data_IF_132311506605
#
_entry.id   IF_132311506605
#
_cell.length_a   1.000
_cell.length_b   1.000
_cell.length_c   1.000
_cell.angle_alpha   90.00
_cell.angle_beta   90.00
_cell.angle_gamma   90.00
#
_symmetry.space_group_name_H-M   'P 1'
#
loop_
_entity.id
_entity.type
_entity.pdbx_description
1 polymer ?
#
# COMPACT_ATOMS: atom_id res chain seq x y z
N UNK A 1 26.21 -7.87 -46.45
CA UNK A 1 24.66 -8.19 -45.66
C UNK A 1 24.77 -7.83 -44.05
N UNK A 2 24.39 -6.18 -44.35
CA UNK A 2 24.51 -5.71 -42.61
C UNK A 2 22.85 -6.26 -41.91
N UNK A 3 23.59 -6.68 -40.67
CA UNK A 3 22.61 -6.88 -39.73
C UNK A 3 20.88 -6.05 -39.40
N UNK A 4 19.93 -6.27 -39.52
CA UNK A 4 18.77 -5.25 -39.79
C UNK A 4 18.96 -5.03 -38.20
N UNK A 5 18.61 -3.96 -37.40
CA UNK A 5 17.37 -3.09 -36.97
C UNK A 5 16.78 -3.82 -35.66
N UNK A 6 17.21 -5.17 -34.88
CA UNK A 6 16.18 -5.46 -34.61
C UNK A 6 16.29 -4.67 -32.39
N UNK A 7 17.49 -4.42 -32.54
CA UNK A 7 17.90 -3.40 -30.99
C UNK A 7 17.17 -2.37 -31.15
N UNK A 8 16.78 -1.18 -31.63
CA UNK A 8 16.13 -0.11 -31.69
C UNK A 8 14.54 0.08 -31.53
N UNK A 9 14.09 -0.99 -31.83
CA UNK A 9 12.44 -1.41 -31.46
C UNK A 9 12.05 -2.12 -29.89
N UNK A 10 13.14 -2.95 -29.81
CA UNK A 10 13.37 -3.40 -28.50
C UNK A 10 13.56 -2.39 -27.27
N UNK A 11 14.28 -1.14 -27.32
CA UNK A 11 14.40 0.03 -26.87
C UNK A 11 13.76 0.81 -26.43
N UNK A 12 13.35 1.14 -27.61
CA UNK A 12 11.69 1.95 -27.84
C UNK A 12 10.35 1.66 -27.04
N UNK A 13 9.95 0.06 -27.36
CA UNK A 13 9.18 -0.44 -26.06
C UNK A 13 9.22 -0.65 -24.89
N UNK A 14 11.02 -0.68 -24.52
CA UNK A 14 11.08 -0.65 -23.18
C UNK A 14 11.29 0.71 -22.57
N UNK A 15 11.76 1.56 -23.12
CA UNK A 15 11.45 3.09 -22.91
C UNK A 15 9.88 3.27 -22.72
N UNK A 16 9.02 2.95 -23.78
CA UNK A 16 7.38 3.12 -23.61
C UNK A 16 6.59 2.69 -22.77
N UNK A 17 7.52 1.29 -22.01
CA UNK A 17 6.81 1.02 -20.83
C UNK A 17 7.02 1.41 -19.65
N UNK A 18 8.37 1.75 -19.69
CA UNK A 18 8.91 2.79 -18.26
C UNK A 18 7.83 4.10 -18.60
N UNK A 19 7.34 5.04 -19.21
CA UNK A 19 7.25 6.49 -19.78
C UNK A 19 5.48 5.64 -19.39
N UNK A 20 4.97 4.57 -19.51
CA UNK A 20 3.84 4.62 -19.19
C UNK A 20 3.36 4.29 -17.21
N UNK A 21 4.27 3.97 -16.81
CA UNK A 21 3.87 4.02 -15.67
C UNK A 21 4.67 4.78 -14.71
N UNK A 22 5.31 5.70 -15.16
CA UNK A 22 6.22 6.68 -14.67
C UNK A 22 4.96 8.05 -14.22
N UNK A 23 3.97 8.03 -15.19
CA UNK A 23 2.84 8.62 -14.92
C UNK A 23 1.62 8.01 -13.89
N UNK A 24 1.74 7.04 -14.04
CA UNK A 24 0.30 6.38 -12.69
C UNK A 24 0.48 5.98 -11.32
N UNK A 25 1.84 6.09 -11.00
CA UNK A 25 2.67 5.62 -9.85
C UNK A 25 2.11 6.71 -8.74
N UNK A 26 1.80 7.98 -9.22
CA UNK A 26 1.46 8.65 -8.07
C UNK A 26 -0.35 8.84 -7.71
N UNK A 27 -1.03 7.94 -8.55
CA UNK A 27 -2.21 7.57 -8.33
C UNK A 27 -3.03 6.66 -7.69
N UNK A 28 -1.91 5.48 -7.31
CA UNK A 28 -2.13 4.62 -6.63
C UNK A 28 -2.58 4.40 -4.86
N UNK A 29 -2.88 5.69 -4.52
CA UNK A 29 -3.29 6.20 -3.40
C UNK A 29 -2.66 5.39 -1.96
N UNK A 30 -3.59 4.57 -1.50
CA UNK A 30 -2.59 3.81 -0.30
C UNK A 30 -2.21 2.48 -0.71
N UNK A 31 -1.62 2.40 -1.86
CA UNK A 31 -0.74 1.53 -2.37
C UNK A 31 0.23 1.67 -3.06
N UNK A 32 0.75 2.90 -2.99
CA UNK A 32 1.66 3.10 -3.33
C UNK A 32 2.83 2.78 -2.37
N UNK A 33 3.58 2.74 -3.42
CA UNK A 33 5.53 2.25 -2.89
C UNK A 33 5.50 3.28 -2.10
N UNK A 34 6.52 3.13 -0.85
CA UNK A 34 7.30 4.25 0.25
C UNK A 34 8.33 5.02 -0.60
N UNK A 35 8.78 4.88 -1.55
CA UNK A 35 9.35 5.26 -2.54
C UNK A 35 9.58 6.43 -3.56
N UNK A 36 7.83 6.38 -3.91
CA UNK A 36 7.25 7.07 -4.77
C UNK A 36 6.78 8.89 -3.92
N UNK A 37 6.66 8.24 -2.89
CA UNK A 37 6.84 9.73 -1.93
C UNK A 37 8.00 10.21 -1.10
N UNK A 38 9.40 9.28 -0.92
CA UNK A 38 10.73 9.33 -0.93
C UNK A 38 11.65 9.30 -1.69
N UNK A 39 11.76 9.28 -3.20
CA UNK A 39 12.60 9.31 -3.87
C UNK A 39 13.95 8.91 -4.12
N UNK A 40 14.62 9.28 -2.70
CA UNK A 40 15.67 9.13 -2.20
C UNK A 40 15.80 7.87 -1.77
N UNK A 41 15.13 6.93 -1.30
CA UNK A 41 15.03 5.25 -0.91
C UNK A 41 14.92 4.16 -2.17
N UNK A 42 15.04 5.31 -3.30
CA UNK A 42 15.27 4.13 -4.80
C UNK A 42 16.99 3.99 -4.90
N UNK A 43 17.77 5.16 -4.35
CA UNK A 43 19.23 5.43 -4.45
C UNK A 43 19.86 4.54 -3.38
N UNK A 44 19.47 4.81 -2.12
CA UNK A 44 19.69 4.58 -0.39
C UNK A 44 18.80 4.24 0.45
N UNK A 45 18.06 3.15 0.18
CA UNK A 45 17.11 2.81 1.18
C UNK A 45 17.52 3.19 2.67
N UNK A 46 18.55 3.03 2.96
CA UNK A 46 18.86 3.49 4.77
C UNK A 46 19.14 5.16 4.54
N UNK A 47 19.02 6.41 3.86
CA UNK A 47 18.71 7.58 3.45
C UNK A 47 18.32 8.38 4.58
N UNK A 48 18.44 9.02 5.20
CA UNK A 48 17.98 9.87 5.83
C UNK A 48 17.08 11.32 5.31
N UNK A 49 16.53 10.96 3.80
CA UNK A 49 16.75 12.09 3.25
C UNK A 49 17.41 13.07 3.16
N UNK A 50 17.05 14.73 2.11
CA UNK A 50 18.28 16.02 2.26
C UNK A 50 17.63 15.78 3.83
N UNK A 51 19.31 16.65 4.10
CA UNK A 51 19.13 17.51 4.98
C UNK A 51 17.81 18.74 5.17
N UNK A 52 16.78 18.54 5.59
CA UNK A 52 15.64 19.27 5.31
C UNK A 52 15.97 20.35 6.36
N UNK A 53 15.88 21.78 5.79
CA UNK A 53 16.02 23.10 6.90
C UNK A 53 14.76 22.92 7.31
N UNK A 54 15.46 22.67 8.97
CA UNK A 54 14.52 22.72 10.31
C UNK A 54 14.24 21.34 10.66
N UNK A 55 14.73 20.22 10.34
CA UNK A 55 14.80 18.97 10.55
C UNK A 55 16.19 18.67 12.20
N UNK A 56 17.29 19.45 11.85
CA UNK A 56 17.73 19.43 12.78
C UNK A 56 17.08 20.28 14.16
N UNK A 57 16.98 19.35 15.00
CA UNK A 57 16.39 19.75 16.24
C UNK A 57 17.58 21.05 16.48
N UNK A 58 16.74 22.16 17.56
CA UNK A 58 17.52 23.46 18.24
C UNK A 58 18.40 22.78 18.80
N UNK A 59 20.08 23.05 18.86
CA UNK A 59 20.48 23.16 19.90
C UNK A 59 20.75 22.63 21.17
N UNK A 60 19.60 23.18 22.32
CA UNK A 60 18.86 23.37 22.95
C UNK A 60 18.09 22.35 23.18
N UNK A 61 17.32 21.10 22.30
CA UNK A 61 16.55 20.11 22.14
C UNK A 61 17.25 18.89 22.39
N UNK A 62 16.79 17.79 23.22
CA UNK A 62 17.31 16.37 22.99
C UNK A 62 15.98 15.54 22.95
N UNK A 63 15.75 14.96 21.66
CA UNK A 63 14.59 14.22 22.22
C UNK A 63 14.54 13.03 23.36
N UNK A 64 13.19 13.01 23.95
CA UNK A 64 12.75 12.46 25.14
C UNK A 64 12.34 11.30 25.07
N UNK A 65 11.50 11.21 23.87
CA UNK A 65 11.04 9.90 23.84
C UNK A 65 10.22 9.80 22.08
N UNK A 66 10.02 8.36 21.81
CA UNK A 66 9.32 8.33 20.33
C UNK A 66 8.80 7.74 20.48
N UNK A 67 7.30 7.83 19.87
CA UNK A 67 6.00 6.91 19.67
C UNK A 67 6.29 7.23 18.19
N UNK A 68 5.92 5.66 17.33
CA UNK A 68 5.82 6.12 16.47
C UNK A 68 4.37 5.07 15.80
N UNK A 69 3.52 5.42 15.16
CA UNK A 69 2.26 4.40 14.84
C UNK A 69 2.47 4.07 13.25
N UNK A 70 2.59 3.18 12.93
CA UNK A 70 3.50 2.45 11.62
C UNK A 70 2.37 1.84 10.99
N UNK A 71 1.96 1.62 9.99
CA UNK A 71 0.86 0.59 9.35
C UNK A 71 2.30 -0.34 8.80
N UNK A 72 1.15 -1.85 8.73
CA UNK A 72 2.19 -2.91 8.23
C UNK A 72 2.98 -2.53 7.14
N UNK A 73 3.93 -3.15 6.13
CA UNK A 73 4.39 -3.08 5.08
C UNK A 73 3.90 -3.13 3.65
N UNK A 74 4.55 -3.52 2.72
CA UNK A 74 3.79 -3.86 1.95
C UNK A 74 3.47 -5.76 1.57
N UNK A 75 2.61 -5.89 1.01
CA UNK A 75 1.45 -7.05 1.45
C UNK A 75 1.24 -7.17 -0.51
N UNK A 76 0.62 -8.87 -0.48
CA UNK A 76 0.03 -9.38 -1.43
C UNK A 76 -1.22 -8.69 -1.89
N UNK A 77 -2.44 -8.80 -2.75
CA UNK A 77 -3.32 -8.61 -2.69
C UNK A 77 -3.93 -9.83 -1.51
N UNK A 78 -5.71 -9.02 -1.32
CA UNK A 78 -6.51 -10.23 -0.49
C UNK A 78 -6.91 -11.31 -1.50
N UNK A 79 -7.56 -12.32 -0.79
CA UNK A 79 -8.13 -13.42 -1.79
C UNK A 79 -8.98 -12.99 -2.71
N UNK A 80 -10.16 -12.28 -2.29
CA UNK A 80 -11.58 -11.48 -2.87
C UNK A 80 -10.83 -10.85 -4.13
N UNK A 81 -9.63 -10.01 -4.50
CA UNK A 81 -8.43 -9.06 -5.45
C UNK A 81 -8.05 -10.34 -5.92
N UNK A 82 -7.84 -11.44 -5.67
CA UNK A 82 -7.16 -12.13 -6.55
C UNK A 82 -7.92 -12.99 -7.47
N UNK A 83 -9.03 -13.42 -6.83
CA UNK A 83 -10.22 -13.99 -7.27
C UNK A 83 -10.57 -13.35 -8.41
N UNK A 84 -11.04 -11.89 -8.03
CA UNK A 84 -11.53 -10.79 -9.31
C UNK A 84 -10.58 -10.72 -10.65
N UNK A 85 -9.56 -10.73 -9.91
CA UNK A 85 -8.42 -11.21 -11.17
C UNK A 85 -7.95 -12.16 -11.73
N UNK A 86 -8.25 -13.15 -11.19
CA UNK A 86 -8.47 -14.52 -11.97
C UNK A 86 -9.49 -14.47 -13.04
N UNK A 87 -10.96 -14.30 -12.88
CA UNK A 87 -12.00 -13.59 -13.19
C UNK A 87 -12.04 -13.06 -14.54
N UNK A 88 -11.11 -11.65 -14.43
CA UNK A 88 -10.84 -11.17 -15.36
C UNK A 88 -9.59 -11.97 -16.48
N UNK A 89 -8.64 -12.08 -15.58
CA UNK A 89 -8.25 -13.28 -16.63
C UNK A 89 -8.13 -14.10 -17.63
N UNK A 90 -9.58 -15.19 -16.48
CA UNK A 90 -9.97 -16.11 -17.58
C UNK A 90 -10.92 -15.83 -18.36
N UNK A 91 -11.91 -14.73 -18.74
CA UNK A 91 -12.02 -14.25 -20.08
C UNK A 91 -11.13 -13.89 -20.74
N UNK A 92 -10.08 -13.17 -20.67
CA UNK A 92 -9.06 -13.15 -21.48
C UNK A 92 -8.18 -14.51 -22.54
N UNK A 93 -8.17 -15.28 -21.79
CA UNK A 93 -8.03 -16.65 -22.11
C UNK A 93 -9.00 -17.38 -22.94
N UNK A 94 -10.47 -17.26 -22.62
CA UNK A 94 -11.52 -17.86 -23.73
C UNK A 94 -11.47 -17.02 -25.48
N UNK A 95 -11.05 -16.14 -25.65
CA UNK A 95 -10.95 -15.28 -26.31
C UNK A 95 -10.65 -16.31 -27.80
N UNK A 96 -11.18 -16.21 -28.71
CA UNK A 96 -10.73 -17.29 -29.70
C UNK A 96 -9.61 -16.67 -30.30
N UNK A 97 -8.57 -17.33 -30.60
CA UNK A 97 -7.10 -17.51 -31.31
C UNK A 97 -7.49 -16.40 -32.24
N UNK A 98 -8.74 -16.56 -33.19
CA UNK A 98 -8.52 -15.24 -34.26
C UNK A 98 -8.90 -14.06 -34.04
N UNK A 99 -9.03 -13.81 -32.73
CA UNK A 99 -9.32 -12.53 -32.12
C UNK A 99 -8.16 -12.08 -31.60
N UNK A 100 -6.98 -12.84 -31.35
CA UNK A 100 -5.31 -12.42 -30.89
C UNK A 100 -4.99 -11.49 -31.63
N UNK A 101 -4.97 -11.49 -33.10
CA UNK A 101 -4.24 -10.79 -33.85
C UNK A 101 -5.17 -9.15 -34.15
N UNK A 102 -6.14 -9.05 -33.57
CA UNK A 102 -7.30 -7.81 -33.92
C UNK A 102 -6.89 -7.31 -32.25
N UNK A 103 -6.32 -7.62 -31.26
CA UNK A 103 -6.73 -7.12 -30.11
C UNK A 103 -4.85 -7.63 -28.91
N UNK A 104 -4.15 -7.06 -29.18
CA UNK A 104 -2.91 -6.78 -29.08
C UNK A 104 -3.02 -6.87 -27.63
N UNK A 105 -3.12 -5.91 -26.92
CA UNK A 105 -3.16 -5.73 -25.24
C UNK A 105 -4.35 -7.12 -24.61
N UNK A 106 -4.90 -7.29 -25.37
CA UNK A 106 -5.64 -8.78 -24.69
C UNK A 106 -4.93 -10.09 -25.08
N UNK A 107 -4.41 -9.83 -25.55
CA UNK A 107 -3.10 -11.35 -25.82
C UNK A 107 -2.11 -10.80 -25.13
N UNK A 108 -1.68 -9.74 -25.08
CA UNK A 108 -0.26 -9.81 -23.65
C UNK A 108 -0.66 -9.51 -22.59
N UNK A 109 -2.06 -9.47 -22.07
CA UNK A 109 -2.61 -9.88 -20.56
C UNK A 109 -3.17 -11.07 -20.50
N UNK A 110 -3.62 -11.90 -21.38
CA UNK A 110 -3.83 -13.48 -21.69
C UNK A 110 -2.54 -14.52 -21.60
N UNK A 111 -0.90 -13.18 -21.89
CA UNK A 111 0.36 -14.62 -22.06
C UNK A 111 1.08 -14.08 -20.50
N UNK A 112 0.24 -13.17 -19.95
CA UNK A 112 0.56 -12.76 -18.66
C UNK A 112 0.73 -13.99 -17.33
N UNK A 113 1.82 -14.57 -16.54
CA UNK A 113 0.95 -15.45 -16.11
C UNK A 113 0.85 -14.92 -14.98
N UNK A 114 -0.42 -15.47 -14.10
CA UNK A 114 -1.15 -15.93 -13.06
C UNK A 114 -0.53 -16.09 -11.84
N UNK A 115 0.73 -15.68 -11.28
CA UNK A 115 1.05 -16.07 -10.45
C UNK A 115 0.50 -15.69 -8.51
N UNK A 116 -0.50 -15.48 -8.93
CA UNK A 116 -1.13 -14.95 -7.89
C UNK A 116 -2.29 -15.94 -7.04
N UNK A 117 -1.49 -16.44 -5.79
CA UNK A 117 -2.80 -17.74 -5.53
C UNK A 117 -3.41 -16.98 -4.35
N UNK A 118 -4.62 -17.24 -4.21
CA UNK A 118 -5.82 -16.94 -3.21
C UNK A 118 -4.97 -17.60 -1.68
N UNK A 119 -3.88 -18.20 -1.20
CA UNK A 119 -3.23 -18.51 -0.30
C UNK A 119 -2.46 -17.24 0.48
N UNK A 120 -1.96 -16.37 -0.82
CA UNK A 120 -1.66 -15.23 -0.21
C UNK A 120 -2.63 -14.26 0.63
N UNK A 121 -3.28 -14.47 0.53
CA UNK A 121 -4.65 -13.26 1.54
C UNK A 121 -3.73 -12.29 2.27
N UNK A 122 -3.44 -11.17 1.41
CA UNK A 122 -3.20 -10.08 2.23
C UNK A 122 -1.74 -10.36 2.97
N UNK A 123 -1.37 -11.08 2.85
CA UNK A 123 0.00 -11.87 3.92
C UNK A 123 1.48 -10.75 3.46
N UNK A 124 2.27 -10.52 4.16
CA UNK A 124 3.34 -9.56 4.45
C UNK A 124 4.01 -9.98 2.97
N UNK A 125 4.66 -8.70 2.17
CA UNK A 125 5.37 -9.46 0.98
C UNK A 125 6.69 -9.77 1.32
N UNK A 126 7.79 -10.15 0.83
CA UNK A 126 8.99 -10.31 1.03
C UNK A 126 9.89 -8.57 0.74
N UNK A 127 9.01 -7.56 0.12
CA UNK A 127 9.22 -6.48 0.24
C UNK A 127 8.78 -6.10 1.60
N UNK A 128 7.51 -5.79 1.87
CA UNK A 128 6.98 -5.20 3.17
C UNK A 128 8.03 -5.51 4.21
N UNK A 129 8.59 -6.78 4.79
CA UNK A 129 9.84 -7.02 5.12
C UNK A 129 10.67 -6.14 5.38
N UNK A 130 10.90 -6.11 4.03
CA UNK A 130 12.46 -4.82 3.95
C UNK A 130 12.02 -3.73 4.36
N UNK A 131 10.85 -3.28 4.01
CA UNK A 131 10.12 -1.67 4.48
C UNK A 131 9.98 -1.55 5.71
N UNK A 132 9.78 -2.64 6.49
CA UNK A 132 10.06 -2.53 8.34
C UNK A 132 11.49 -2.17 8.44
N UNK A 133 12.69 -3.15 8.05
CA UNK A 133 13.45 -2.92 8.66
C UNK A 133 14.63 -1.81 8.29
N UNK A 134 14.40 -1.46 6.75
CA UNK A 134 14.98 -0.10 6.74
C UNK A 134 14.30 0.87 7.42
N UNK A 135 12.97 1.01 7.45
CA UNK A 135 12.12 1.86 8.38
C UNK A 135 12.90 2.25 9.85
N UNK A 136 13.20 0.92 10.61
CA UNK A 136 13.55 0.33 11.93
C UNK A 136 15.38 1.03 12.09
N UNK A 137 16.22 0.97 10.89
CA UNK A 137 17.44 1.37 10.90
C UNK A 137 17.37 2.93 10.87
N UNK A 138 16.16 3.61 10.00
CA UNK A 138 16.42 5.12 9.38
C UNK A 138 15.96 5.90 11.10
N UNK A 139 14.62 5.32 12.23
CA UNK A 139 14.69 5.89 13.01
C UNK A 139 15.44 5.53 13.77
N UNK A 140 16.21 4.57 14.16
CA UNK A 140 17.81 4.57 15.06
C UNK A 140 18.68 5.23 14.86
N UNK A 141 18.75 5.31 13.25
CA UNK A 141 20.17 6.67 13.04
C UNK A 141 19.67 7.85 12.96
N UNK A 142 18.61 8.44 13.15
CA UNK A 142 17.70 9.41 13.27
C UNK A 142 18.02 9.95 14.44
N UNK A 143 17.62 9.13 15.20
CA UNK A 143 17.44 9.41 17.21
C UNK A 143 18.62 8.45 17.85
N UNK A 144 19.24 8.49 17.85
CA UNK A 144 20.59 7.31 18.51
C UNK A 144 20.56 7.16 19.63
N UNK A 145 20.28 8.49 20.63
CA UNK A 145 20.15 8.27 21.54
C UNK A 145 18.97 7.97 22.85
N UNK A 146 17.46 7.50 21.51
CA UNK A 146 16.51 7.32 21.88
C UNK A 146 17.33 5.25 22.13
N UNK A 147 17.67 5.31 20.94
CA UNK A 147 18.18 3.47 20.66
C UNK A 147 19.34 3.32 21.36
N UNK A 148 19.79 3.61 22.47
CA UNK A 148 21.13 3.53 23.43
C UNK A 148 20.67 2.23 24.12
N UNK A 149 21.88 1.29 24.56
CA UNK A 149 21.63 0.36 25.24
C UNK A 149 21.13 0.72 26.71
N UNK A 150 20.31 -0.26 27.46
CA UNK A 150 19.11 0.24 28.13
C UNK A 150 18.00 0.95 27.88
N UNK A 151 17.95 1.71 27.32
CA UNK A 151 16.50 2.51 26.39
C UNK A 151 15.60 1.32 26.80
N UNK A 152 14.44 1.38 27.27
CA UNK A 152 13.00 0.77 27.33
C UNK A 152 12.67 0.53 25.37
N UNK A 153 11.93 -0.04 25.10
CA UNK A 153 11.27 -0.07 23.53
C UNK A 153 10.65 -1.38 23.64
N UNK A 154 9.23 -1.02 23.48
CA UNK A 154 7.70 -1.25 24.00
C UNK A 154 7.56 -1.40 21.91
N UNK A 155 6.73 -2.47 21.85
CA UNK A 155 6.32 -2.71 20.17
C UNK A 155 5.00 -3.23 20.65
N UNK A 156 4.12 -3.00 19.89
CA UNK A 156 2.28 -3.32 20.14
C UNK A 156 2.06 -3.23 17.94
N UNK A 157 1.43 -4.49 18.30
CA UNK A 157 0.54 -4.97 16.94
C UNK A 157 -0.63 -5.17 17.01
N UNK A 158 -1.81 -4.83 16.10
CA UNK A 158 -2.69 -6.02 15.91
C UNK A 158 -2.47 -7.18 15.62
N UNK A 159 -3.31 -8.15 16.00
CA UNK A 159 -3.45 -9.87 15.70
C UNK A 159 -3.22 -10.01 14.09
N UNK A 160 -3.26 -8.93 12.90
CA UNK A 160 -3.30 -9.17 11.86
C UNK A 160 -2.09 -10.08 12.02
N UNK A 161 -1.67 -10.96 10.94
CA UNK A 161 -0.44 -11.64 10.32
C UNK A 161 0.28 -10.65 9.91
N UNK A 162 -0.34 -10.26 8.65
CA UNK A 162 0.95 -9.34 8.05
C UNK A 162 1.53 -7.86 9.38
N UNK A 163 0.91 -7.71 10.07
CA UNK A 163 1.12 -7.24 11.20
C UNK A 163 2.10 -6.89 11.83
N UNK A 164 2.03 -7.90 12.59
CA UNK A 164 2.92 -8.89 13.49
C UNK A 164 4.14 -9.23 12.94
N UNK A 165 4.00 -9.88 11.72
CA UNK A 165 5.55 -10.12 10.29
C UNK A 165 5.86 -8.44 10.59
N UNK A 166 5.08 -7.21 10.62
CA UNK A 166 5.75 -5.93 10.22
C UNK A 166 6.58 -5.59 11.53
N UNK A 167 6.40 -6.02 12.74
CA UNK A 167 6.66 -5.53 14.17
C UNK A 167 7.54 -6.44 13.95
N UNK A 168 7.87 -7.92 13.74
CA UNK A 168 9.13 -8.54 14.18
C UNK A 168 9.40 -8.23 12.58
N UNK A 169 9.72 -7.69 11.76
CA UNK A 169 10.52 -6.94 10.68
C UNK A 169 11.35 -5.75 11.24
N UNK A 170 10.61 -5.36 11.65
CA UNK A 170 10.91 -3.89 12.96
C UNK A 170 12.08 -4.25 13.65
N UNK A 171 11.41 -4.59 14.49
CA UNK A 171 12.46 -5.36 15.36
C UNK A 171 13.86 -6.00 14.94
N UNK A 172 13.43 -6.64 13.62
CA UNK A 172 14.86 -7.40 13.14
C UNK A 172 15.93 -6.11 12.89
N UNK A 173 14.90 -5.26 12.21
CA UNK A 173 16.35 -3.74 11.51
C UNK A 173 16.84 -3.45 12.38
N UNK A 174 16.47 -2.98 13.60
CA UNK A 174 17.38 -2.97 14.89
C UNK A 174 18.24 -3.09 15.44
N UNK A 175 18.68 -4.93 15.32
CA UNK A 175 19.51 -5.88 14.87
C UNK A 175 20.26 -5.71 16.58
N UNK A 176 20.98 -6.47 16.77
CA UNK A 176 21.53 -7.33 17.75
C UNK A 176 21.79 -6.02 18.86
N UNK A 177 22.90 -5.11 18.36
CA UNK A 177 23.75 -4.36 19.18
C UNK A 177 22.80 -3.30 20.10
N UNK A 178 21.18 -3.37 20.06
CA UNK A 178 20.27 -2.92 20.89
C UNK A 178 20.13 -4.53 21.92
N UNK A 179 20.83 -4.22 22.71
CA UNK A 179 21.01 -5.08 23.60
C UNK A 179 19.92 -4.37 24.87
N UNK A 180 18.47 -4.66 24.25
CA UNK A 180 17.48 -4.39 24.87
C UNK A 180 17.14 -5.72 25.92
N UNK A 181 17.77 -5.16 27.11
CA UNK A 181 17.77 -6.44 28.13
C UNK A 181 16.64 -7.37 28.09
N UNK A 182 18.00 -8.86 28.51
CA UNK A 182 17.45 -10.00 28.39
C UNK A 182 16.17 -10.45 28.48
N UNK A 183 15.30 -9.59 28.05
CA UNK A 183 13.82 -10.76 26.98
C UNK A 183 13.98 -10.09 25.62
N UNK A 184 13.59 -11.13 24.98
CA UNK A 184 13.06 -10.79 23.37
C UNK A 184 12.23 -9.85 23.44
N UNK A 185 12.31 -8.58 23.01
CA UNK A 185 11.21 -7.91 23.05
C UNK A 185 10.12 -8.09 22.12
N UNK A 186 8.81 -9.27 22.99
CA UNK A 186 7.72 -9.95 21.67
C UNK A 186 7.21 -8.32 21.17
N UNK A 187 6.61 -8.52 20.18
CA UNK A 187 5.30 -8.10 19.76
C UNK A 187 4.06 -8.26 20.55
N UNK A 188 3.53 -7.30 21.15
CA UNK A 188 2.67 -7.36 22.17
C UNK A 188 1.26 -7.36 21.21
N UNK A 189 0.58 -8.30 21.26
CA UNK A 189 -0.97 -8.38 20.11
C UNK A 189 -1.91 -7.42 21.73
N UNK A 190 -2.83 -6.37 20.37
CA UNK A 190 -3.27 -5.26 21.16
C UNK A 190 -4.08 -5.02 20.52
N UNK A 191 -5.25 -5.69 20.18
CA UNK A 191 -6.37 -4.97 19.17
C UNK A 191 -7.15 -4.19 19.56
N UNK A 192 -7.33 -4.11 21.25
CA UNK A 192 -7.97 -2.67 21.65
C UNK A 192 -7.51 -1.90 21.34
N UNK A 193 -6.01 -1.62 21.44
CA UNK A 193 -5.57 -0.39 21.22
C UNK A 193 -5.35 -0.14 19.58
N UNK A 194 -4.79 -1.60 18.31
CA UNK A 194 -4.78 -1.40 17.52
C UNK A 194 -5.60 -1.42 15.85
N UNK A 195 -6.60 -1.73 16.79
CA UNK A 195 -7.72 -2.15 15.61
C UNK A 195 -9.32 -1.66 16.94
N UNK A 196 -8.99 -0.62 17.30
CA UNK A 196 -10.35 0.08 18.11
C UNK A 196 -11.50 0.30 17.49
N UNK A 197 -11.45 0.30 16.22
CA UNK A 197 -12.66 0.40 15.04
C UNK A 197 -13.42 -1.23 15.31
N UNK A 198 -12.92 -2.08 15.30
CA UNK A 198 -13.38 -3.03 15.46
C UNK A 198 -13.96 -3.29 16.78
N UNK A 199 -13.84 -2.72 17.96
CA UNK A 199 -14.06 -2.71 19.21
C UNK A 199 -14.95 -1.55 19.76
N UNK A 200 -15.65 -0.94 18.45
CA UNK A 200 -16.42 0.56 18.56
C UNK A 200 -18.17 -0.40 18.65
N UNK A 201 -18.89 -0.31 19.38
CA UNK A 201 -19.97 -0.93 18.78
C UNK A 201 -20.94 -0.15 17.70
N UNK A 202 -20.62 1.39 17.98
CA UNK A 202 -21.34 2.13 17.34
C UNK A 202 -20.65 2.11 15.64
N UNK A 203 -19.30 2.18 15.74
CA UNK A 203 -18.66 2.24 14.65
C UNK A 203 -19.23 1.17 13.64
N UNK A 204 -19.25 -0.13 14.59
CA UNK A 204 -19.22 -1.53 13.43
C UNK A 204 -21.11 -1.42 12.81
N UNK A 205 -21.67 -1.32 13.90
CA UNK A 205 -23.41 -0.95 13.07
C UNK A 205 -23.87 0.45 12.31
N UNK A 206 -22.74 1.35 12.28
CA UNK A 206 -23.30 2.65 11.59
C UNK A 206 -22.43 2.47 10.24
N UNK A 207 -21.52 1.90 10.41
CA UNK A 207 -20.52 1.99 9.04
C UNK A 207 -20.17 0.85 8.43
N UNK A 208 -19.75 -0.62 9.48
CA UNK A 208 -19.11 -1.41 9.12
C UNK A 208 -20.14 -3.00 8.67
N UNK A 209 -21.18 -2.82 8.86
CA UNK A 209 -22.18 -3.69 9.06
C UNK A 209 -23.51 -2.80 8.46
N UNK A 210 -23.33 -1.93 8.17
CA UNK A 210 -24.73 -0.98 7.26
C UNK A 210 -23.76 -0.82 5.99
N UNK A 211 -25.10 -1.38 4.91
CA UNK A 211 -24.55 -1.38 3.83
C UNK A 211 -24.84 0.36 2.65
N UNK A 212 -25.72 0.59 3.61
CA UNK A 212 -26.09 2.10 3.06
C UNK A 212 -24.59 3.22 3.68
N UNK A 213 -24.08 2.88 4.44
CA UNK A 213 -23.00 3.16 4.38
C UNK A 213 -21.73 3.95 3.47
N UNK A 214 -21.49 2.89 2.42
CA UNK A 214 -21.06 3.28 1.40
C UNK A 214 -21.76 3.67 -0.21
N UNK A 215 -22.82 4.06 0.28
CA UNK A 215 -23.36 4.43 -1.05
C UNK A 215 -23.05 5.68 -2.18
N UNK A 216 -21.89 6.19 -1.51
CA UNK A 216 -21.63 7.37 -2.47
C UNK A 216 -20.56 6.60 -3.34
N UNK A 217 -19.80 5.71 -2.82
CA UNK A 217 -18.85 4.84 -3.33
C UNK A 217 -19.93 3.95 -4.85
N UNK A 218 -20.86 2.96 -4.45
CA UNK A 218 -21.56 2.53 -5.32
C UNK A 218 -22.23 3.92 -6.24
N UNK A 219 -22.94 4.80 -6.23
CA UNK A 219 -22.98 5.83 -6.81
C UNK A 219 -21.61 6.17 -7.68
N UNK A 220 -20.90 6.67 -7.21
CA UNK A 220 -20.12 6.34 -8.49
C UNK A 220 -19.33 5.47 -8.98
N UNK A 221 -19.07 4.10 -8.48
CA UNK A 221 -19.03 3.19 -9.84
C UNK A 221 -20.19 3.04 -10.91
N UNK A 222 -21.38 3.51 -10.49
CA UNK A 222 -21.84 3.30 -11.30
C UNK A 222 -22.38 5.05 -12.51
N UNK A 223 -21.79 5.95 -12.07
CA UNK A 223 -21.50 7.17 -13.04
C UNK A 223 -21.17 7.23 -13.96
N UNK A 224 -21.31 8.50 -14.79
CA UNK A 224 -20.54 8.75 -15.95
C UNK A 224 -18.79 8.38 -16.47
N UNK A 225 -17.87 9.09 -14.92
CA UNK A 225 -16.73 9.17 -15.09
C UNK A 225 -16.14 7.57 -14.95
N UNK A 226 -16.67 6.58 -14.36
CA UNK A 226 -16.49 5.15 -13.98
C UNK A 226 -16.64 4.38 -15.65
N UNK A 227 -18.27 4.64 -16.03
CA UNK A 227 -18.57 4.54 -17.37
C UNK A 227 -17.70 4.13 -18.44
N UNK A 228 -17.17 5.52 -18.39
CA UNK A 228 -15.93 6.09 -19.53
C UNK A 228 -14.30 5.63 -19.25
N UNK A 229 -14.27 4.75 -18.35
CA UNK A 229 -13.19 4.03 -17.95
C UNK A 229 -13.61 2.18 -18.49
N UNK A 230 -14.88 2.18 -18.14
CA UNK A 230 -15.21 0.44 -18.34
C UNK A 230 -15.29 0.81 -19.82
N UNK A 231 -16.15 1.54 -20.68
CA UNK A 231 -15.69 1.69 -22.07
C UNK A 231 -14.34 1.58 -22.71
N UNK A 232 -13.33 2.27 -22.23
CA UNK A 232 -12.13 2.21 -22.79
C UNK A 232 -11.33 1.03 -22.29
N UNK A 233 -11.81 0.41 -21.21
CA UNK A 233 -11.21 -0.75 -20.63
C UNK A 233 -11.36 -1.72 -21.71
N UNK A 234 -12.84 -2.05 -22.18
CA UNK A 234 -13.81 -3.06 -22.85
C UNK A 234 -12.96 -2.81 -23.69
N UNK A 235 -13.14 -2.12 -24.48
CA UNK A 235 -12.48 -1.87 -26.21
C UNK A 235 -11.01 -2.05 -25.74
N UNK A 236 -9.87 -1.56 -24.88
CA UNK A 236 -8.67 -2.11 -25.12
C UNK A 236 -8.70 -3.86 -24.78
N UNK A 237 -9.42 -4.35 -24.17
CA UNK A 237 -9.65 -5.44 -23.84
C UNK A 237 -10.31 -6.82 -24.98
N UNK A 238 -11.03 -5.64 -25.99
CA UNK A 238 -11.68 -5.89 -26.84
C UNK A 238 -12.95 -7.01 -25.98
N UNK A 239 -13.61 -6.89 -25.10
CA UNK A 239 -14.66 -7.65 -24.38
C UNK A 239 -15.60 -6.32 -24.75
N UNK A 240 -16.61 -7.20 -24.43
CA UNK A 240 -18.21 -6.34 -23.69
C UNK A 240 -18.10 -5.69 -23.04
N UNK A 241 -18.71 -4.77 -22.70
CA UNK A 241 -18.89 -3.60 -21.71
C UNK A 241 -19.45 -4.31 -20.46
N UNK A 242 -20.85 -5.15 -21.25
CA UNK A 242 -21.14 -5.65 -19.89
C UNK A 242 -20.90 -6.81 -18.95
N UNK A 243 -19.26 -7.34 -19.89
CA UNK A 243 -18.63 -8.46 -19.23
C UNK A 243 -17.78 -7.62 -17.91
N UNK A 244 -17.57 -6.72 -18.28
CA UNK A 244 -17.17 -5.70 -16.87
C UNK A 244 -17.84 -4.81 -16.02
N UNK A 245 -17.13 -4.48 -14.91
CA UNK A 245 -17.72 -3.59 -13.61
C UNK A 245 -16.51 -3.03 -12.75
N UNK A 246 -16.60 -2.10 -12.21
CA UNK A 246 -15.44 -1.21 -11.26
C UNK A 246 -15.23 -2.08 -10.90
N UNK A 247 -15.44 -2.99 -9.77
CA UNK A 247 -14.70 -4.01 -9.05
C UNK A 247 -13.26 -4.50 -9.64
N UNK A 248 -13.70 -5.01 -11.02
CA UNK A 248 -12.63 -5.97 -11.74
C UNK A 248 -11.99 -5.11 -12.66
N UNK A 249 -12.07 -3.96 -12.89
CA UNK A 249 -11.09 -2.87 -13.69
C UNK A 249 -10.39 -2.04 -12.30
N UNK A 250 -10.85 -1.93 -11.13
CA UNK A 250 -10.05 -1.49 -10.09
C UNK A 250 -9.29 -2.64 -9.98
N UNK A 251 -9.54 -3.64 -10.01
CA UNK A 251 -8.42 -4.63 -9.81
C UNK A 251 -7.35 -4.99 -10.72
N UNK A 252 -7.56 -5.25 -12.00
CA UNK A 252 -6.50 -4.71 -12.83
C UNK A 252 -5.26 -3.19 -12.54
N UNK A 253 -6.46 -2.30 -12.07
CA UNK A 253 -5.55 -0.77 -12.12
C UNK A 253 -4.50 -0.96 -11.01
N UNK A 254 -5.28 -1.80 -9.54
CA UNK A 254 -4.28 -2.06 -8.33
C UNK A 254 -3.24 -3.70 -9.11
N UNK A 255 -2.91 -4.02 -9.50
CA UNK A 255 -2.19 -5.23 -10.08
C UNK A 255 -1.31 -4.42 -10.66
N UNK A 256 -1.30 -2.89 -11.13
CA UNK A 256 -0.34 -2.39 -11.28
C UNK A 256 0.66 -1.73 -10.41
N UNK A 257 -0.26 -1.27 -8.96
CA UNK A 257 0.31 -0.84 -7.90
C UNK A 257 1.05 -1.80 -7.04
N UNK A 258 0.23 -3.17 -6.80
CA UNK A 258 0.84 -4.29 -6.78
C UNK A 258 2.57 -5.16 -6.85
N UNK A 259 2.54 -5.01 -8.44
CA UNK A 259 3.70 -5.90 -9.04
C UNK A 259 4.78 -4.50 -9.04
N UNK A 260 4.47 -3.62 -9.02
CA UNK A 260 5.33 -2.05 -8.88
C UNK A 260 5.60 -2.17 -7.47
N UNK A 261 5.08 -2.15 -6.35
CA UNK A 261 5.24 -2.61 -4.74
C UNK A 261 6.06 -3.80 -4.93
N UNK A 262 5.74 -4.92 -4.76
CA UNK A 262 6.33 -5.98 -4.98
C UNK A 262 7.41 -6.28 -5.35
N UNK A 263 7.40 -6.69 -6.66
CA UNK A 263 8.48 -6.96 -7.56
C UNK A 263 9.57 -5.78 -8.02
N UNK A 264 8.92 -4.10 -7.77
CA UNK A 264 9.80 -3.53 -8.77
C UNK A 264 9.94 -4.10 -10.11
N UNK A 265 8.22 -3.75 -10.81
CA UNK A 265 8.25 -4.44 -12.38
C UNK A 265 6.98 -3.13 -12.67
N UNK A 266 7.10 -2.75 -13.82
CA UNK A 266 5.73 -2.24 -14.25
C UNK A 266 4.90 -3.44 -14.97
N UNK A 267 3.82 -3.46 -14.59
CA UNK A 267 3.06 -4.45 -14.69
C UNK A 267 2.31 -4.06 -16.33
N UNK A 268 2.10 -5.41 -17.14
CA UNK A 268 1.50 -5.06 -18.02
C UNK A 268 -0.11 -4.61 -17.95
N UNK A 269 -0.74 -4.88 -17.02
CA UNK A 269 -1.67 -4.33 -16.45
C UNK A 269 -1.90 -3.25 -16.75
N UNK A 270 -0.62 -2.56 -16.06
CA UNK A 270 -0.62 -0.94 -16.12
C UNK A 270 -1.26 -0.14 -17.78
N UNK A 271 -0.77 -1.00 -18.66
CA UNK A 271 -1.22 -0.30 -20.01
C UNK A 271 -2.38 -0.18 -20.51
N UNK A 272 -3.70 -0.57 -19.55
CA UNK A 272 -4.83 -0.55 -19.67
C UNK A 272 -5.43 0.90 -19.93
N UNK A 273 -4.66 1.38 -18.26
CA UNK A 273 -4.92 3.00 -18.13
C UNK A 273 -4.10 4.35 -18.68
N UNK A 274 -4.93 4.98 -18.97
CA UNK A 274 -4.07 6.44 -18.73
C UNK A 274 -4.04 6.98 -16.98
N UNK A 275 -3.19 8.50 -17.42
CA UNK A 275 -3.18 9.31 -16.46
C UNK A 275 -4.85 9.91 -16.31
N UNK A 276 -5.54 10.01 -16.85
CA UNK A 276 -7.12 10.42 -16.79
C UNK A 276 -7.95 9.46 -15.86
N UNK A 277 -7.55 7.61 -16.13
CA UNK A 277 -8.46 6.99 -16.17
C UNK A 277 -7.64 6.75 -14.58
N UNK A 278 -6.77 7.08 -14.10
CA UNK A 278 -6.29 7.02 -12.95
C UNK A 278 -6.72 7.58 -12.35
N UNK A 279 -6.64 9.04 -12.30
CA UNK A 279 -7.39 9.81 -11.73
C UNK A 279 -8.76 9.66 -10.92
N UNK A 280 -9.47 8.95 -12.06
CA UNK A 280 -11.21 8.42 -11.60
C UNK A 280 -11.24 7.06 -10.67
N UNK A 281 -9.95 6.03 -11.01
CA UNK A 281 -9.79 4.77 -10.14
C UNK A 281 -9.28 5.15 -8.65
N UNK A 282 -8.59 6.03 -8.92
CA UNK A 282 -7.84 6.81 -7.27
C UNK A 282 -9.16 7.41 -6.46
N UNK A 283 -9.96 8.17 -6.96
CA UNK A 283 -10.86 9.15 -6.83
C UNK A 283 -12.00 7.35 -6.16
N UNK A 284 -12.06 6.69 -7.03
CA UNK A 284 -13.03 5.48 -6.02
C UNK A 284 -12.54 4.94 -5.10
N UNK A 285 -11.20 4.32 -4.76
CA UNK A 285 -10.64 4.69 -3.59
C UNK A 285 -10.26 5.31 -2.45
N UNK A 286 -10.55 6.66 -3.03
CA UNK A 286 -10.12 7.61 -1.68
C UNK A 286 -11.65 7.78 -1.34
N UNK A 287 -12.72 7.61 -2.05
CA UNK A 287 -14.19 7.60 -1.58
C UNK A 287 -14.19 6.32 -0.74
N UNK A 288 -13.86 5.72 -1.07
CA UNK A 288 -14.42 4.29 -0.44
C UNK A 288 -13.31 4.46 1.32
N UNK A 289 -11.86 5.15 1.40
CA UNK A 289 -11.60 5.02 2.67
C UNK A 289 -12.11 6.18 3.09
N UNK A 290 -12.52 7.26 2.78
CA UNK A 290 -13.20 8.32 3.21
C UNK A 290 -14.66 8.06 4.04
N UNK A 291 -15.33 7.45 3.29
CA UNK A 291 -16.88 7.01 3.33
C UNK A 291 -16.23 5.98 5.10
N UNK A 292 -15.44 4.59 4.70
CA UNK A 292 -15.05 3.79 5.82
C UNK A 292 -14.55 3.75 6.78
N UNK A 293 -13.08 4.92 6.53
CA UNK A 293 -12.34 5.09 7.47
C UNK A 293 -12.18 6.52 7.73
N UNK A 294 -12.08 7.38 6.69
CA UNK A 294 -12.18 9.10 6.68
C UNK A 294 -13.37 10.20 7.76
N UNK A 295 -13.44 11.02 7.27
CA UNK A 295 -14.39 11.61 7.18
C UNK A 295 -15.62 11.64 7.09
N UNK A 296 -16.02 10.47 6.49
CA UNK A 296 -17.45 10.30 5.93
C UNK A 296 -18.89 10.47 6.97
N UNK A 297 -18.31 9.52 8.23
CA UNK A 297 -18.88 9.83 9.53
C UNK A 297 -17.87 9.79 11.06
N UNK A 298 -19.00 11.17 11.50
CA UNK A 298 -18.12 11.60 13.12
C UNK A 298 -17.46 10.13 13.60
N UNK A 299 -17.69 8.99 13.81
CA UNK A 299 -17.51 7.67 14.73
C UNK A 299 -16.17 7.64 14.08
N UNK A 300 -15.91 7.65 12.40
CA UNK A 300 -14.85 6.85 12.41
C UNK A 300 -13.39 7.49 12.83
N UNK A 301 -13.96 9.09 13.04
CA UNK A 301 -12.40 9.72 13.80
C UNK A 301 -12.72 9.45 15.56
N UNK A 302 -14.05 9.56 15.89
CA UNK A 302 -14.48 9.08 17.67
C UNK A 302 -13.81 7.93 17.86
N UNK A 303 -13.64 6.83 17.18
CA UNK A 303 -13.25 5.30 17.21
C UNK A 303 -11.98 5.40 17.75
N UNK A 304 -11.14 6.01 17.00
CA UNK A 304 -9.30 6.34 17.30
C UNK A 304 -9.17 6.90 18.79
N UNK A 305 -10.49 7.45 19.50
CA UNK A 305 -9.93 8.20 21.08
C UNK A 305 -9.07 7.47 21.61
N UNK A 306 -9.08 5.91 21.76
CA UNK A 306 -8.27 5.48 22.59
C UNK A 306 -7.03 5.20 22.38
N UNK A 307 -6.14 5.09 21.03
CA UNK A 307 -5.28 4.93 20.43
C UNK A 307 -4.60 6.65 20.70
N UNK A 308 -5.24 7.69 20.28
CA UNK A 308 -4.68 9.29 21.15
C UNK A 308 -4.53 9.37 22.06
N UNK A 309 -5.48 8.66 22.93
CA UNK A 309 -5.36 9.04 24.63
C UNK A 309 -4.11 8.39 25.26
N UNK A 310 -3.89 6.76 24.40
CA UNK A 310 -2.36 6.28 24.47
C UNK A 310 -1.14 7.52 24.54
N UNK A 311 -1.12 7.67 23.06
CA UNK A 311 -0.09 8.86 22.37
C UNK A 311 0.11 9.85 23.37
N UNK A 312 -0.98 10.34 23.79
CA UNK A 312 -0.64 11.67 24.20
C UNK A 312 -0.21 12.07 26.41
N UNK A 313 -0.91 10.16 26.90
CA UNK A 313 -0.39 10.24 28.24
C UNK A 313 0.63 9.75 28.45
N UNK A 314 1.63 8.87 27.48
CA UNK A 314 2.76 8.53 27.00
C UNK A 314 4.14 9.62 27.02
N UNK A 315 2.69 10.78 26.18
CA UNK A 315 4.44 11.57 26.11
C UNK A 315 3.99 12.60 27.33
N UNK A 316 3.22 12.79 27.70
CA UNK A 316 2.94 13.35 29.31
C UNK A 316 3.75 12.89 30.19
N UNK A 317 3.55 11.74 30.28
CA UNK A 317 4.58 10.86 31.32
C UNK A 317 6.10 11.11 30.88
N UNK A 318 6.51 10.95 29.71
CA UNK A 318 7.48 11.07 29.39
C UNK A 318 8.44 12.49 30.15
N UNK A 319 7.40 13.41 29.51
CA UNK A 319 7.90 14.75 29.89
C UNK A 319 8.07 15.10 31.64
N UNK A 320 6.74 14.75 32.49
CA UNK A 320 7.24 14.47 33.50
C UNK A 320 8.48 13.50 34.27
N UNK A 321 8.48 12.72 33.85
CA UNK A 321 9.88 11.68 34.09
C UNK A 321 11.29 12.65 33.97
N UNK A 322 11.10 13.12 32.70
CA UNK A 322 12.14 14.08 32.38
C UNK A 322 12.35 15.54 33.48
N UNK A 323 11.16 15.66 34.05
CA UNK A 323 12.00 16.56 35.13
C UNK A 323 12.39 16.42 36.54
N UNK A 324 12.32 14.73 36.98
CA UNK A 324 12.85 14.43 37.66
C UNK A 324 14.40 13.98 37.42
#
# INVERSE_FOLDING_TARGET
MAPRRAGAALLVLALLLVVASAGLSGYFGTKSRYEEVNPHLVCDPLSLGPAAVGSRLPAACAPLQLRALLRHGTRYPTAGQIRRLGELHARLLRRPAAAAAACPTAADLAAWQMWYEESLDGRLAPQGRRDMEHLARRLAARFPALFAARRRLVLASSSKHRCLQSGAAFRRGLGPSLSLGRDEVEVEVNDSLMRFFDHCAKFVALVEENDAAMCQVNAFKEGPEMRMVLEKVASALCLPVEELNADLVQVAFLTCSYELAIKNVTSPWCSLFSEEDAKVLEYLNDLKQYWKRGYGYDINSRSSCILFQDIFQHLDKAVEESKR
#
